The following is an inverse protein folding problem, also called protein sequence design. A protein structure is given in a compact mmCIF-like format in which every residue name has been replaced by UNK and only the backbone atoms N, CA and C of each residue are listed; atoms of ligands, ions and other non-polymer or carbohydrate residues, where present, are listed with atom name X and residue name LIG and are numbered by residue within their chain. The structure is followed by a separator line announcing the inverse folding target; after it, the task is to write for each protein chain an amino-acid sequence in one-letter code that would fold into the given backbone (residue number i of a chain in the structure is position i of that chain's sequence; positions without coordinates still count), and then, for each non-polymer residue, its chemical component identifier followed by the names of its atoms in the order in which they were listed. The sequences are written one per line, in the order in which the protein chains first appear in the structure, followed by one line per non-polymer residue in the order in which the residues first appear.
data_IF_598760259389
#
_entry.id   IF_598760259389
#
_cell.length_a   1.000
_cell.length_b   1.000
_cell.length_c   1.000
_cell.angle_alpha   90.00
_cell.angle_beta   90.00
_cell.angle_gamma   90.00
#
_symmetry.space_group_name_H-M   'P 1'
#
loop_
_entity.id
_entity.type
_entity.pdbx_description
1 polymer ?
#
# COMPACT_ATOMS: atom_id res chain seq x y z
N UNK A 1 -35.88 11.80 60.27
CA UNK A 1 -36.21 10.10 60.38
C UNK A 1 -35.59 9.64 59.12
N UNK A 2 -34.40 9.08 59.41
CA UNK A 2 -33.76 8.38 58.62
C UNK A 2 -33.43 6.56 58.39
N UNK A 3 -34.50 6.26 57.57
CA UNK A 3 -34.64 5.04 57.99
C UNK A 3 -33.39 3.64 57.51
N UNK A 4 -33.32 3.01 58.37
CA UNK A 4 -32.22 2.13 58.53
C UNK A 4 -32.39 1.88 56.91
N UNK A 5 -31.47 1.47 55.74
CA UNK A 5 -31.26 0.74 54.97
C UNK A 5 -30.62 -0.48 55.37
N UNK A 6 -31.13 -1.51 54.84
CA UNK A 6 -30.84 -2.82 55.03
C UNK A 6 -29.77 -3.39 54.11
N UNK A 7 -28.88 -4.45 55.44
CA UNK A 7 -27.34 -4.36 54.79
C UNK A 7 -27.37 -5.21 53.58
N UNK A 8 -28.74 -6.54 52.98
CA UNK A 8 -29.25 -7.42 51.77
C UNK A 8 -29.41 -6.30 50.88
N UNK A 9 -29.98 -4.73 51.15
CA UNK A 9 -30.28 -3.93 50.07
C UNK A 9 -28.85 -3.25 49.31
N UNK A 10 -27.81 -2.39 50.33
CA UNK A 10 -26.49 -2.56 50.31
C UNK A 10 -25.35 -2.98 49.75
N UNK A 11 -25.71 -4.40 49.45
CA UNK A 11 -24.70 -5.36 48.96
C UNK A 11 -25.39 -6.11 47.91
N UNK A 12 -26.93 -5.65 47.40
CA UNK A 12 -27.30 -5.54 46.15
C UNK A 12 -26.85 -4.55 45.23
N UNK A 13 -27.19 -3.30 46.07
CA UNK A 13 -26.70 -1.81 44.94
C UNK A 13 -25.45 -2.28 44.57
N UNK A 14 -24.39 -3.02 45.55
CA UNK A 14 -23.14 -2.72 45.27
C UNK A 14 -22.64 -4.07 44.45
N UNK A 15 -23.26 -5.04 44.59
CA UNK A 15 -23.40 -5.97 43.44
C UNK A 15 -23.77 -5.32 42.07
N UNK A 16 -24.66 -5.00 42.02
CA UNK A 16 -25.24 -4.07 40.68
C UNK A 16 -24.28 -3.00 39.86
N UNK A 17 -23.65 -2.22 40.70
CA UNK A 17 -22.50 -1.17 40.52
C UNK A 17 -21.84 -2.08 39.73
N UNK A 18 -21.22 -3.09 40.30
CA UNK A 18 -19.92 -3.98 39.65
C UNK A 18 -19.96 -4.08 38.01
N UNK A 19 -21.61 -4.82 38.13
CA UNK A 19 -22.05 -5.49 36.55
C UNK A 19 -21.79 -4.24 35.44
N UNK A 20 -21.41 -3.09 35.92
CA UNK A 20 -22.08 -1.78 35.11
C UNK A 20 -20.28 -1.12 35.01
N UNK A 21 -19.26 -1.76 35.33
CA UNK A 21 -18.34 -1.21 35.26
C UNK A 21 -17.50 -2.43 34.22
N UNK A 22 -17.87 -3.35 33.91
CA UNK A 22 -17.33 -4.42 33.12
C UNK A 22 -17.98 -4.41 31.32
N UNK A 23 -18.16 -3.46 30.95
CA UNK A 23 -18.69 -3.06 29.26
C UNK A 23 -18.11 -2.28 28.82
N UNK A 24 -17.30 -1.75 29.40
CA UNK A 24 -16.08 -1.11 28.40
C UNK A 24 -15.13 -1.84 27.72
N UNK A 25 -15.92 -2.72 26.77
CA UNK A 25 -14.77 -2.92 25.91
C UNK A 25 -14.75 -1.72 24.64
N UNK A 26 -12.96 -1.87 24.98
CA UNK A 26 -13.20 -0.68 23.23
C UNK A 26 -13.13 -1.15 22.56
N UNK A 27 -14.00 -1.11 21.58
CA UNK A 27 -14.19 -1.26 20.47
C UNK A 27 -12.53 -1.46 19.38
N UNK A 28 -12.25 -2.10 18.80
CA UNK A 28 -11.34 -2.36 17.82
C UNK A 28 -11.21 -1.49 16.81
N UNK A 29 -10.53 -0.48 16.35
CA UNK A 29 -10.73 0.19 15.33
C UNK A 29 -10.26 -0.18 14.09
N UNK A 30 -11.51 -0.16 13.51
CA UNK A 30 -11.74 -0.84 12.33
C UNK A 30 -10.54 -0.57 11.05
N UNK A 31 -9.85 -1.65 10.47
CA UNK A 31 -8.65 -1.85 9.86
C UNK A 31 -8.61 -0.30 8.47
N UNK A 32 -9.74 -0.02 8.31
CA UNK A 32 -9.17 0.94 7.35
C UNK A 32 -9.20 2.39 7.79
N UNK A 33 -9.74 2.41 8.95
CA UNK A 33 -9.23 3.68 9.56
C UNK A 33 -8.10 3.47 10.20
N UNK A 34 -7.60 2.56 10.61
CA UNK A 34 -5.95 2.35 10.98
C UNK A 34 -5.07 2.46 10.02
N UNK A 35 -5.46 1.81 8.62
CA UNK A 35 -4.86 2.23 7.44
C UNK A 35 -4.80 4.09 6.84
N UNK A 36 -5.49 4.64 7.57
CA UNK A 36 -5.74 6.24 7.33
C UNK A 36 -4.42 7.17 7.36
N UNK A 37 -3.94 7.83 6.29
CA UNK A 37 -2.78 8.90 6.74
C UNK A 37 -1.67 8.34 6.00
N UNK A 38 -0.43 9.15 6.25
CA UNK A 38 0.62 9.26 5.26
C UNK A 38 1.04 8.45 5.76
N UNK A 39 2.26 7.30 5.13
CA UNK A 39 3.39 6.35 5.37
C UNK A 39 4.42 6.04 4.54
N UNK A 40 5.28 5.91 5.28
CA UNK A 40 7.19 5.83 4.48
C UNK A 40 7.56 4.81 4.92
N UNK A 41 7.61 3.92 3.67
CA UNK A 41 8.49 2.74 3.82
C UNK A 41 9.59 2.49 4.30
N UNK A 42 9.68 2.31 5.47
CA UNK A 42 11.09 2.25 6.13
C UNK A 42 12.09 0.46 6.49
N UNK A 43 11.40 -0.26 6.39
CA UNK A 43 12.34 -1.28 5.89
C UNK A 43 11.30 -2.17 5.13
N UNK A 44 12.22 -3.32 4.12
CA UNK A 44 11.84 -3.98 3.32
C UNK A 44 12.57 -5.01 3.32
N UNK A 45 12.04 -6.52 2.87
CA UNK A 45 12.72 -7.91 2.62
C UNK A 45 11.94 -8.61 1.91
N UNK A 46 12.67 -9.17 1.22
CA UNK A 46 12.03 -10.33 0.27
C UNK A 46 11.98 -11.57 0.93
N UNK A 47 11.36 -12.51 -0.01
CA UNK A 47 11.00 -14.04 0.33
C UNK A 47 12.10 -14.72 0.99
N UNK A 48 13.16 -14.75 0.79
CA UNK A 48 14.94 -15.30 1.21
C UNK A 48 14.88 -14.04 2.71
N UNK A 49 14.11 -13.38 3.05
CA UNK A 49 14.92 -12.49 4.06
C UNK A 49 15.64 -11.21 3.91
N UNK A 50 15.91 -10.97 2.73
CA UNK A 50 16.97 -9.98 2.12
C UNK A 50 16.72 -8.56 2.38
N UNK A 51 17.14 -7.68 2.32
CA UNK A 51 16.77 -6.09 2.29
C UNK A 51 17.15 -6.12 0.78
N UNK A 52 15.65 -5.59 0.63
CA UNK A 52 15.31 -5.11 -0.55
C UNK A 52 15.37 -3.24 -0.20
N UNK A 53 15.01 -2.55 0.30
CA UNK A 53 14.83 -1.40 0.84
C UNK A 53 15.17 -0.48 -0.37
N UNK A 54 16.75 -0.63 -0.39
CA UNK A 54 17.91 0.41 -1.25
C UNK A 54 17.23 0.09 -2.51
N UNK A 55 16.53 -0.79 -3.11
CA UNK A 55 16.22 -1.32 -4.42
C UNK A 55 15.13 -0.37 -4.73
N UNK A 56 13.80 -0.42 -3.40
CA UNK A 56 12.48 0.03 -3.65
C UNK A 56 12.24 1.59 -3.37
N UNK A 57 13.85 2.39 -2.73
CA UNK A 57 12.98 3.48 -2.19
C UNK A 57 13.81 4.63 -3.19
N UNK A 58 13.15 5.42 -4.14
CA UNK A 58 13.12 6.30 -4.94
C UNK A 58 12.37 7.54 -5.55
N UNK A 59 13.11 8.37 -4.68
CA UNK A 59 13.75 8.93 -3.58
C UNK A 59 13.02 8.16 -2.08
N UNK A 60 12.07 8.39 -2.08
CA UNK A 60 11.20 7.23 -1.00
C UNK A 60 9.56 7.04 -1.67
N UNK A 61 9.89 5.65 -1.05
CA UNK A 61 8.41 4.79 -1.29
C UNK A 61 7.44 5.00 -0.01
N UNK A 62 6.45 6.31 -0.35
CA UNK A 62 5.59 6.90 0.33
C UNK A 62 4.45 6.93 -0.19
N UNK A 63 3.43 6.89 0.54
CA UNK A 63 1.79 6.39 0.43
C UNK A 63 0.57 7.07 1.54
N UNK A 64 0.17 8.17 0.65
CA UNK A 64 -1.20 8.70 1.39
C UNK A 64 -2.69 7.68 0.83
N UNK A 65 -2.93 7.34 2.27
CA UNK A 65 -4.40 6.26 1.82
C UNK A 65 -5.42 6.96 2.62
N UNK A 66 -5.89 7.05 1.78
CA UNK A 66 -7.83 8.26 2.43
C UNK A 66 -8.67 7.16 2.78
N UNK A 67 -9.74 7.87 3.51
CA UNK A 67 -10.51 6.83 3.69
C UNK A 67 -11.55 6.27 2.88
N UNK A 68 -11.98 6.81 2.03
CA UNK A 68 -12.65 5.87 0.68
C UNK A 68 -11.81 5.15 -0.06
N UNK A 69 -10.46 4.80 0.39
CA UNK A 69 -9.97 3.74 -0.63
C UNK A 69 -8.84 4.20 -1.40
N UNK A 70 -8.86 5.39 -1.74
CA UNK A 70 -7.78 6.24 -2.61
C UNK A 70 -6.01 5.99 -2.07
N UNK A 71 -5.66 5.79 -2.92
CA UNK A 71 -4.02 5.55 -2.92
C UNK A 71 -3.27 6.88 -3.66
N UNK A 72 -2.42 7.57 -3.05
CA UNK A 72 -1.78 8.63 -3.64
C UNK A 72 -0.14 8.11 -2.90
N UNK A 73 0.39 7.98 -4.30
CA UNK A 73 2.36 7.52 -3.83
C UNK A 73 3.16 7.53 -4.46
N UNK A 74 4.33 7.54 -4.14
CA UNK A 74 5.62 7.13 -4.55
C UNK A 74 5.97 5.81 -4.67
N UNK A 75 5.14 4.93 -4.70
CA UNK A 75 5.16 3.67 -4.40
C UNK A 75 5.47 2.67 -5.51
N UNK A 76 5.72 3.13 -7.27
CA UNK A 76 6.13 2.71 -7.99
C UNK A 76 7.25 1.78 -8.37
N UNK A 77 8.47 2.41 -8.13
CA UNK A 77 9.12 1.37 -7.90
C UNK A 77 9.33 -0.02 -6.96
N UNK A 78 8.36 0.15 -5.77
CA UNK A 78 8.20 -1.34 -5.13
C UNK A 78 7.00 -1.78 -5.82
N UNK A 79 6.01 -1.26 -6.30
CA UNK A 79 5.03 -2.24 -7.52
C UNK A 79 6.02 -2.80 -8.20
N UNK A 80 7.25 -2.35 -8.62
CA UNK A 80 7.81 -2.47 -10.14
C UNK A 80 8.00 -4.20 -9.58
N UNK A 81 9.25 -3.65 -8.16
CA UNK A 81 9.80 -4.93 -7.70
C UNK A 81 8.75 -5.98 -7.41
N UNK A 82 7.80 -6.00 -6.69
CA UNK A 82 6.60 -7.09 -6.60
C UNK A 82 6.56 -7.41 -7.69
N UNK A 83 5.90 -6.68 -8.56
CA UNK A 83 5.67 -7.66 -10.48
C UNK A 83 6.64 -8.03 -11.11
N UNK A 84 7.94 -7.74 -11.36
CA UNK A 84 8.72 -7.92 -12.24
C UNK A 84 10.03 -8.12 -11.36
N UNK A 85 10.33 -8.68 -10.49
CA UNK A 85 11.26 -9.03 -9.75
C UNK A 85 12.65 -8.31 -9.75
N UNK A 86 13.76 -8.71 -9.25
CA UNK A 86 15.06 -8.51 -8.69
C UNK A 86 15.68 -7.77 -10.48
N UNK A 87 15.69 -9.40 -10.26
CA UNK A 87 16.42 -8.97 -12.15
C UNK A 87 16.33 -7.81 -13.14
N UNK A 88 14.61 -8.35 -13.17
CA UNK A 88 14.19 -7.10 -14.36
C UNK A 88 13.91 -5.73 -13.31
N UNK A 89 13.64 -6.03 -12.42
CA UNK A 89 13.68 -4.73 -11.73
C UNK A 89 14.90 -3.67 -12.09
N UNK A 90 15.81 -4.78 -11.59
CA UNK A 90 17.56 -3.50 -11.99
C UNK A 90 17.52 -3.05 -13.35
N UNK A 91 17.09 -4.42 -14.32
CA UNK A 91 17.40 -3.42 -15.80
C UNK A 91 16.30 -2.54 -15.94
N UNK A 92 15.07 -2.53 -15.44
CA UNK A 92 13.70 -1.28 -15.86
C UNK A 92 14.65 -0.14 -14.91
N UNK A 93 15.09 -0.09 -13.73
CA UNK A 93 15.55 0.94 -12.78
C UNK A 93 16.80 1.69 -13.47
N UNK A 94 17.75 0.57 -14.13
CA UNK A 94 19.19 1.42 -15.00
C UNK A 94 19.13 2.36 -16.08
N UNK A 95 17.62 2.18 -16.20
CA UNK A 95 17.29 2.59 -17.32
C UNK A 95 16.16 4.03 -17.09
N UNK A 96 15.83 4.07 -16.51
CA UNK A 96 14.43 5.06 -15.63
C UNK A 96 15.83 5.84 -14.98
N UNK A 97 17.13 5.75 -14.24
CA UNK A 97 18.22 6.56 -13.69
C UNK A 97 18.88 7.53 -14.42
N UNK A 98 18.55 6.49 -15.84
CA UNK A 98 19.71 7.46 -17.09
C UNK A 98 18.90 8.48 -18.04
N UNK A 99 17.42 8.46 -17.35
CA UNK A 99 16.07 9.40 -18.04
C UNK A 99 15.68 10.32 -17.35
N UNK A 100 15.80 10.13 -16.02
CA UNK A 100 15.10 10.83 -15.50
C UNK A 100 15.60 12.64 -14.62
N UNK A 101 15.10 14.09 -14.84
CA UNK A 101 15.92 14.83 -14.38
C UNK A 101 14.25 15.04 -13.83
N UNK A 102 14.72 14.88 -12.15
CA UNK A 102 14.02 14.79 -11.12
C UNK A 102 12.94 15.76 -10.63
N UNK A 103 12.14 17.09 -11.88
CA UNK A 103 11.73 17.75 -11.44
C UNK A 103 9.94 17.35 -11.44
N UNK A 104 9.72 16.43 -11.61
CA UNK A 104 8.34 16.17 -12.01
C UNK A 104 7.97 14.55 -11.69
N UNK A 105 7.80 14.73 -9.69
CA UNK A 105 7.26 13.89 -9.16
C UNK A 105 6.07 13.27 -9.62
N UNK A 106 5.71 12.31 -10.36
CA UNK A 106 4.38 12.11 -10.96
C UNK A 106 3.87 10.78 -9.89
N UNK A 107 2.72 11.47 -9.19
CA UNK A 107 2.38 10.26 -7.89
C UNK A 107 1.47 9.30 -8.73
N UNK A 108 1.63 8.16 -8.34
CA UNK A 108 0.85 7.02 -8.98
C UNK A 108 0.22 6.76 -7.93
N UNK A 109 -1.04 7.04 -8.66
CA UNK A 109 -2.88 6.67 -7.93
C UNK A 109 -2.72 4.90 -8.23
N UNK A 110 -3.94 4.62 -7.10
CA UNK A 110 -4.01 3.28 -6.41
C UNK A 110 -5.68 3.36 -5.74
N UNK A 111 -5.93 1.73 -5.56
CA UNK A 111 -7.02 1.90 -4.59
C UNK A 111 -6.80 0.53 -3.84
N UNK A 112 -7.31 0.75 -2.93
CA UNK A 112 -7.26 -0.32 -1.76
C UNK A 112 -8.55 -0.76 -1.38
N UNK A 113 -8.45 -1.84 -0.77
CA UNK A 113 -10.05 -2.27 -0.56
C UNK A 113 -9.78 -3.55 0.67
N UNK A 114 -10.54 -2.88 1.76
CA UNK A 114 -10.51 -3.86 2.98
C UNK A 114 -12.05 -4.03 3.53
N UNK A 115 -12.78 -5.43 3.85
CA UNK A 115 -13.67 -5.30 4.58
C UNK A 115 -14.17 -4.53 5.89
N UNK A 116 -15.14 -4.49 6.15
CA UNK A 116 -15.66 -3.35 7.30
C UNK A 116 -15.22 -4.39 8.39
N UNK A 117 -14.72 -3.64 9.63
CA UNK A 117 -14.32 -3.54 10.86
C UNK A 117 -12.83 -4.08 10.74
N UNK A 118 -12.24 -4.88 11.50
CA UNK A 118 -10.68 -5.31 11.79
C UNK A 118 -10.88 -6.80 10.97
N UNK A 119 -9.70 -6.74 9.92
CA UNK A 119 -9.66 -7.68 8.93
C UNK A 119 -7.89 -7.57 8.95
N UNK A 120 -7.33 -9.03 8.31
CA UNK A 120 -5.72 -9.26 8.76
C UNK A 120 -5.23 -9.54 7.27
N UNK A 121 -6.48 -8.81 6.35
CA UNK A 121 -6.32 -9.22 4.53
C UNK A 121 -6.69 -7.68 3.96
N UNK A 122 -6.28 -7.48 3.00
CA UNK A 122 -6.77 -6.28 1.92
C UNK A 122 -6.21 -6.47 0.40
N UNK A 123 -7.16 -5.69 -0.16
CA UNK A 123 -6.13 -5.86 -1.49
C UNK A 123 -5.67 -4.31 -2.02
N UNK A 124 -4.60 -4.08 -2.43
CA UNK A 124 -3.69 -3.36 -3.42
C UNK A 124 -4.32 -3.20 -4.94
N UNK A 125 -4.72 -2.54 -5.26
CA UNK A 125 -4.51 -2.00 -6.67
C UNK A 125 -3.56 -0.57 -7.03
N UNK A 126 -2.50 -1.12 -7.59
CA UNK A 126 -1.45 0.46 -8.25
C UNK A 126 -1.68 0.49 -9.48
N UNK A 127 -1.94 1.31 -10.23
CA UNK A 127 -1.93 1.84 -11.26
C UNK A 127 -0.48 2.20 -11.23
N UNK A 128 0.23 1.23 -12.74
CA UNK A 128 1.39 1.27 -13.51
C UNK A 128 0.84 2.22 -14.92
N UNK A 129 1.43 3.05 -14.63
CA UNK A 129 1.50 4.00 -16.60
C UNK A 129 2.79 3.14 -16.83
N UNK A 130 3.37 3.19 -18.20
CA UNK A 130 4.08 2.07 -18.79
C UNK A 130 5.42 2.50 -18.11
N UNK A 131 6.22 1.44 -18.22
CA UNK A 131 7.24 0.99 -17.44
C UNK A 131 8.10 2.47 -17.35
N UNK A 132 8.34 2.58 -15.97
CA UNK A 132 9.01 3.83 -15.71
C UNK A 132 10.42 3.94 -16.39
N UNK A 133 10.61 5.43 -17.42
CA UNK A 133 11.40 5.48 -18.31
C UNK A 133 10.86 5.41 -19.78
N UNK A 134 9.09 5.43 -19.60
CA UNK A 134 8.54 4.97 -20.81
C UNK A 134 8.46 6.95 -22.02
N UNK A 135 8.67 7.96 -21.24
CA UNK A 135 9.02 9.10 -21.95
C UNK A 135 10.51 9.24 -22.35
N UNK A 136 11.37 9.19 -21.78
CA UNK A 136 12.82 8.80 -22.23
C UNK A 136 12.75 7.71 -23.18
N UNK A 137 12.01 6.11 -23.33
CA UNK A 137 12.26 5.56 -24.21
C UNK A 137 11.43 5.58 -25.80
N UNK A 138 10.51 6.17 -25.32
CA UNK A 138 9.70 6.47 -26.38
C UNK A 138 10.31 7.64 -27.39
N UNK A 139 11.19 8.73 -26.32
CA UNK A 139 11.42 9.63 -27.24
C UNK A 139 12.94 9.20 -27.83
N UNK A 140 13.86 8.18 -27.21
CA UNK A 140 14.56 7.60 -27.88
C UNK A 140 14.14 6.53 -29.40
N UNK A 141 12.99 5.83 -29.23
CA UNK A 141 12.68 5.32 -30.90
C UNK A 141 11.76 6.23 -31.84
N UNK A 142 11.42 7.17 -31.21
CA UNK A 142 11.14 8.32 -32.01
C UNK A 142 12.03 8.78 -32.37
N UNK A 143 13.08 9.50 -31.80
CA UNK A 143 14.25 9.62 -32.84
C UNK A 143 14.95 8.57 -33.55
N UNK A 144 14.59 7.51 -33.40
CA UNK A 144 14.95 6.32 -34.16
C UNK A 144 13.91 6.18 -35.12
N UNK A 145 12.09 6.62 -35.48
CA UNK A 145 11.55 6.35 -36.45
C UNK A 145 10.46 4.96 -36.43
N UNK A 146 11.01 4.46 -35.02
CA UNK A 146 9.87 3.49 -34.27
C UNK A 146 9.06 3.76 -33.75
N UNK A 147 7.51 3.44 -34.21
CA UNK A 147 6.48 3.70 -33.62
C UNK A 147 6.25 2.68 -32.67
N UNK A 148 6.55 2.71 -31.22
CA UNK A 148 6.35 1.71 -30.10
C UNK A 148 5.36 2.33 -29.28
N UNK A 149 3.95 2.06 -29.96
CA UNK A 149 2.57 2.32 -29.48
C UNK A 149 2.17 1.57 -27.91
N UNK A 150 2.96 -0.01 -28.26
CA UNK A 150 2.29 -1.01 -27.36
C UNK A 150 3.51 -0.16 -25.46
N UNK A 151 3.85 0.67 -25.62
CA UNK A 151 4.61 1.50 -24.68
C UNK A 151 3.33 2.38 -23.61
N UNK A 152 2.69 2.33 -24.55
CA UNK A 152 1.93 3.60 -23.98
C UNK A 152 0.44 2.83 -23.28
N UNK A 153 0.60 1.40 -22.80
CA UNK A 153 -0.61 1.07 -21.71
C UNK A 153 -0.25 1.70 -20.43
N UNK A 154 -1.49 1.56 -19.82
CA UNK A 154 -1.99 1.98 -18.39
C UNK A 154 -1.79 0.61 -18.14
N UNK A 155 -1.63 0.15 -16.64
CA UNK A 155 -2.10 -1.39 -16.20
C UNK A 155 -2.32 -1.79 -14.82
N UNK A 156 -3.54 -1.79 -14.66
CA UNK A 156 -3.58 -1.97 -13.18
C UNK A 156 -3.52 -3.02 -12.36
N UNK A 157 -2.28 -3.15 -11.22
CA UNK A 157 -1.77 -4.51 -10.86
C UNK A 157 -2.45 -4.62 -9.37
N UNK A 158 -2.82 -5.37 -9.29
CA UNK A 158 -4.11 -6.13 -8.55
C UNK A 158 -3.70 -6.92 -7.58
N UNK A 159 -3.29 -6.97 -6.30
CA UNK A 159 -3.22 -7.98 -5.22
C UNK A 159 -3.79 -8.36 -4.42
N UNK A 160 -4.64 -9.16 -4.31
CA UNK A 160 -5.32 -9.69 -3.18
C UNK A 160 -4.98 -10.62 -2.63
N UNK A 161 -5.45 -10.06 -1.28
CA UNK A 161 -5.30 -11.10 -0.19
C UNK A 161 -3.51 -10.43 0.39
N UNK A 162 -3.30 -9.11 0.16
CA UNK A 162 -2.48 -8.50 1.14
C UNK A 162 -2.05 -8.90 2.57
N UNK A 163 -1.20 -9.62 3.36
CA UNK A 163 -1.36 -9.50 4.76
C UNK A 163 -1.26 -8.25 5.47
N UNK A 164 -1.87 -7.59 6.31
CA UNK A 164 -1.99 -6.28 7.11
C UNK A 164 -1.70 -6.59 8.36
N UNK A 165 -1.00 -5.97 9.15
CA UNK A 165 -0.68 -5.98 10.70
C UNK A 165 -0.04 -4.61 11.06
N UNK A 166 -0.08 -4.11 11.99
CA UNK A 166 0.14 -2.72 13.06
C UNK A 166 0.53 -3.16 14.17
N UNK A 167 1.81 -2.63 14.55
CA UNK A 167 2.35 -2.50 15.82
C UNK A 167 1.16 -1.91 16.79
N UNK A 168 1.32 -1.78 18.23
CA UNK A 168 0.60 -1.71 19.66
C UNK A 168 0.15 -0.32 19.49
N UNK A 169 1.02 0.58 18.76
CA UNK A 169 0.64 2.05 19.21
C UNK A 169 0.11 2.36 18.13
N UNK A 170 -0.06 1.50 16.98
CA UNK A 170 -0.27 2.08 15.59
C UNK A 170 0.37 2.87 14.47
N UNK A 171 1.87 2.80 14.98
CA UNK A 171 3.30 3.77 14.62
C UNK A 171 3.35 3.17 12.99
N UNK A 172 3.48 2.00 13.06
CA UNK A 172 4.19 1.03 12.14
C UNK A 172 2.67 -0.26 11.55
N UNK A 173 2.71 -0.01 10.64
CA UNK A 173 1.71 -0.80 9.68
C UNK A 173 2.58 -1.67 8.58
N UNK A 174 2.64 -3.31 8.80
CA UNK A 174 3.10 -4.30 7.93
C UNK A 174 2.15 -4.82 6.99
N UNK A 175 3.08 -4.96 5.47
CA UNK A 175 2.81 -5.54 4.42
C UNK A 175 3.01 -6.42 4.50
N UNK A 176 2.24 -8.15 4.04
CA UNK A 176 3.18 -9.05 3.45
C UNK A 176 2.27 -9.59 2.46
N UNK A 177 3.04 -9.72 1.30
CA UNK A 177 2.82 -10.44 -0.36
C UNK A 177 3.24 -11.76 0.12
N UNK A 178 3.03 -12.64 0.78
CA UNK A 178 2.80 -14.06 0.78
C UNK A 178 2.04 -14.88 0.00
N UNK A 179 2.44 -16.44 0.22
CA UNK A 179 1.81 -17.59 -0.68
C UNK A 179 -0.07 -17.48 -1.24
N UNK A 180 -0.40 -16.47 0.10
CA UNK A 180 -2.03 -16.12 -0.03
C UNK A 180 -2.52 -14.75 -0.60
N UNK A 181 -1.20 -14.57 -1.29
CA UNK A 181 -1.56 -13.27 -2.55
C UNK A 181 -2.06 -14.29 -3.39
N UNK A 182 -2.55 -13.42 -3.90
CA UNK A 182 -2.78 -13.53 -6.14
C UNK A 182 -2.90 -12.19 -6.57
N UNK A 183 -2.59 -12.66 -7.82
CA UNK A 183 -2.27 -11.12 -8.49
C UNK A 183 -3.75 -11.05 -9.74
N UNK A 184 -4.04 -10.31 -10.29
CA UNK A 184 -4.31 -9.92 -11.63
C UNK A 184 -4.42 -8.40 -12.30
N UNK A 185 -3.89 -8.57 -13.50
CA UNK A 185 -3.61 -7.29 -14.31
C UNK A 185 -4.43 -7.05 -15.23
N UNK A 186 -5.01 -5.69 -15.28
CA UNK A 186 -5.97 -5.12 -16.19
C UNK A 186 -5.69 -3.89 -16.79
N UNK A 187 -5.90 -3.61 -18.04
CA UNK A 187 -6.23 -2.74 -18.58
C UNK A 187 -7.74 -1.73 -18.49
N UNK A 188 -7.82 -0.74 -19.37
CA UNK A 188 -9.03 -0.20 -19.48
C UNK A 188 -9.38 -0.04 -20.54
N UNK A 189 -10.34 -0.40 -21.41
CA UNK A 189 -10.68 -0.10 -22.64
C UNK A 189 -10.86 1.40 -23.03
N UNK A 190 -11.26 1.95 -23.91
CA UNK A 190 -12.09 2.90 -24.64
C UNK A 190 -12.97 3.48 -23.96
N UNK A 191 -14.04 2.45 -23.29
CA UNK A 191 -15.06 3.09 -22.64
C UNK A 191 -14.88 2.66 -21.21
N UNK A 192 -13.53 2.96 -20.49
CA UNK A 192 -12.95 2.29 -19.04
C UNK A 192 -13.38 1.27 -18.60
N UNK A 193 -13.96 0.33 -18.85
CA UNK A 193 -14.05 -1.02 -18.55
C UNK A 193 -12.91 -1.69 -18.31
N UNK A 194 -12.95 -2.42 -17.00
CA UNK A 194 -11.65 -3.64 -16.92
C UNK A 194 -11.50 -4.76 -17.65
N UNK A 195 -9.99 -4.72 -18.98
CA UNK A 195 -10.12 -5.69 -19.67
C UNK A 195 -8.55 -6.77 -19.01
N UNK A 196 -8.80 -7.76 -19.30
CA UNK A 196 -7.24 -8.75 -18.47
C UNK A 196 -6.19 -8.38 -19.83
N UNK A 197 -4.74 -7.81 -19.12
CA UNK A 197 -4.26 -7.54 -19.85
C UNK A 197 -3.16 -9.38 -19.48
N UNK A 198 -2.86 -9.64 -20.44
CA UNK A 198 -2.21 -10.84 -20.74
C UNK A 198 -0.24 -10.97 -20.73
N UNK A 199 0.30 -9.35 -20.65
CA UNK A 199 1.78 -9.30 -21.11
C UNK A 199 2.80 -9.63 -19.76
N UNK A 200 1.98 -10.35 -18.62
CA UNK A 200 2.84 -10.55 -17.62
C UNK A 200 2.39 -11.72 -16.92
N UNK A 201 3.22 -12.60 -16.50
CA UNK A 201 2.10 -13.96 -15.70
C UNK A 201 1.46 -13.63 -14.19
N UNK A 202 0.63 -13.54 -14.16
CA UNK A 202 0.13 -13.25 -12.42
C UNK A 202 0.39 -13.86 -11.29
N UNK A 203 1.49 -15.26 -11.91
CA UNK A 203 1.83 -16.00 -10.75
C UNK A 203 3.71 -15.84 -10.46
N UNK A 204 3.79 -14.82 -11.32
CA UNK A 204 5.67 -14.74 -11.20
C UNK A 204 5.88 -13.37 -10.50
N UNK A 205 4.77 -12.52 -9.59
CA UNK A 205 5.73 -11.81 -8.65
C UNK A 205 6.13 -12.25 -7.60
N UNK A 206 6.91 -11.16 -6.69
CA UNK A 206 7.73 -11.66 -5.74
C UNK A 206 7.14 -11.79 -4.63
N UNK A 207 7.38 -12.22 -3.85
CA UNK A 207 6.87 -12.25 -2.38
C UNK A 207 7.81 -11.74 -1.20
N UNK A 208 7.20 -10.70 -0.62
CA UNK A 208 7.82 -9.70 0.27
C UNK A 208 7.07 -9.16 1.47
N UNK A 209 8.10 -8.62 2.66
CA UNK A 209 6.97 -7.66 3.30
C UNK A 209 7.81 -6.47 3.02
N UNK A 210 6.93 -5.43 3.81
CA UNK A 210 7.28 -4.41 3.97
C UNK A 210 6.92 -3.72 5.16
N UNK A 211 7.63 -2.62 6.11
CA UNK A 211 7.54 -1.94 7.16
C UNK A 211 7.38 -0.28 6.68
N UNK A 212 6.25 -0.18 6.77
CA UNK A 212 5.73 1.48 6.71
C UNK A 212 5.59 2.06 7.90
N UNK A 213 6.20 3.35 8.41
CA UNK A 213 6.32 4.02 9.28
C UNK A 213 5.34 5.29 9.58
N UNK A 214 4.34 5.48 10.38
CA UNK A 214 3.67 6.25 9.95
C UNK A 214 4.08 8.16 9.98
N UNK A 215 3.49 8.69 9.11
CA UNK A 215 4.07 10.44 9.00
C UNK A 215 2.67 11.47 9.64
N UNK A 216 3.61 12.67 10.07
CA UNK A 216 2.79 13.45 10.80
C UNK A 216 2.54 14.82 9.31
N UNK A 217 3.73 14.38 8.30
CA UNK A 217 3.87 15.20 7.05
C UNK A 217 3.13 14.86 6.14
N UNK A 218 2.73 15.69 5.21
CA UNK A 218 2.49 15.61 3.94
C UNK A 218 3.28 14.92 3.15
N UNK A 219 2.48 13.83 2.30
CA UNK A 219 3.31 13.44 1.12
C UNK A 219 4.14 14.52 -0.11
N UNK A 220 3.71 15.21 0.03
CA UNK A 220 5.12 16.27 -0.79
C UNK A 220 5.80 16.77 -0.16
N UNK A 221 5.74 16.84 1.41
CA UNK A 221 6.80 17.15 2.26
C UNK A 221 8.24 16.38 2.25
N UNK A 222 7.52 14.99 2.69
CA UNK A 222 8.50 13.77 2.65
C UNK A 222 9.02 13.54 1.09
N UNK A 223 8.64 14.15 -0.18
CA UNK A 223 9.14 13.37 -0.88
C UNK A 223 9.81 14.90 -1.14
N UNK A 224 10.04 16.08 -1.13
CA UNK A 224 11.20 17.57 -0.71
C UNK A 224 11.96 16.85 -0.22
N UNK A 225 11.92 16.57 1.04
CA UNK A 225 13.07 16.13 2.23
C UNK A 225 13.95 15.03 1.86
N UNK A 226 13.62 14.27 0.88
CA UNK A 226 14.14 12.75 0.11
C UNK A 226 14.77 12.97 -0.81
N UNK A 227 14.53 13.88 -1.91
CA UNK A 227 14.88 14.25 -3.19
C UNK A 227 16.05 15.15 -3.33
#
# INVERSE_FOLDING_TARGET
MLKKISSKIILLIVLSSVLLVSSCTKDETPTKERMGGVWTVTAATNEAGADILSKIKFPVAAFYLSSDGTIISTGGPMVMYIVYGENKYTQIASQIDQCFNYTTLDFNGGEYFAENGVVDRFTLEMKLEGLPGQKSLTSLLDLLNIDAQWLKTVVYHKFINVAIDFNEDGSEMYWTIDSSTSAAYNMKDGQGNYVLWNGWPVNNFSRCSFTLTKQSKDLKDIVIENS
#
